data_IF_966054221409
#
_entry.id   IF_966054221409
#
_cell.length_a   1.000
_cell.length_b   1.000
_cell.length_c   1.000
_cell.angle_alpha   90.00
_cell.angle_beta   90.00
_cell.angle_gamma   90.00
#
_symmetry.space_group_name_H-M   'P 1'
#
loop_
_entity.id
_entity.type
_entity.pdbx_description
1 polymer ?
#
# COMPACT_ATOMS: atom_id res chain seq x y z
N UNK A 1 -9.07 18.76 -3.52
CA UNK A 1 -7.92 18.36 -4.24
C UNK A 1 -6.90 18.45 -3.24
N UNK A 2 -6.06 17.80 -2.61
CA UNK A 2 -4.66 17.96 -1.61
C UNK A 2 -3.83 18.07 -3.02
N UNK A 3 -3.22 19.19 -3.34
CA UNK A 3 -2.21 20.22 -3.66
C UNK A 3 -1.08 20.11 -3.23
N UNK A 4 -0.18 18.92 -2.24
CA UNK A 4 1.20 19.15 -2.40
C UNK A 4 1.85 18.79 -2.66
N UNK A 5 3.16 19.82 -3.28
CA UNK A 5 4.49 19.67 -3.87
C UNK A 5 6.00 19.53 -2.72
N UNK A 6 6.30 18.39 -2.82
CA UNK A 6 8.41 18.59 -2.31
C UNK A 6 8.47 19.36 -2.97
N UNK A 7 9.17 20.70 -2.89
CA UNK A 7 10.52 21.19 -3.56
C UNK A 7 11.58 20.70 -3.14
N UNK A 8 11.94 19.32 -2.23
CA UNK A 8 13.24 18.97 -1.59
C UNK A 8 13.33 18.84 -0.41
N UNK A 9 14.43 18.33 0.00
CA UNK A 9 14.91 18.15 1.60
C UNK A 9 16.01 19.19 2.10
N UNK A 10 16.03 19.04 3.65
CA UNK A 10 16.50 20.12 4.08
C UNK A 10 16.62 19.47 5.49
N UNK A 11 17.96 19.74 6.38
CA UNK A 11 18.07 19.56 7.73
C UNK A 11 17.12 20.41 8.67
N UNK A 12 16.63 19.69 9.47
CA UNK A 12 15.92 20.83 10.40
C UNK A 12 15.96 20.19 11.95
N UNK A 13 16.48 20.54 12.76
CA UNK A 13 16.45 19.97 14.37
C UNK A 13 17.33 18.84 14.17
N UNK A 14 18.41 18.52 13.55
CA UNK A 14 18.80 17.70 12.89
C UNK A 14 18.42 16.28 12.30
N UNK A 15 17.09 16.43 12.01
CA UNK A 15 16.67 15.99 11.68
C UNK A 15 16.15 15.70 9.50
N UNK A 16 16.15 14.86 8.82
CA UNK A 16 16.02 15.03 7.22
C UNK A 16 14.60 15.40 7.31
N UNK A 17 13.61 16.42 6.64
CA UNK A 17 12.66 16.52 6.65
C UNK A 17 12.41 17.38 4.78
N UNK A 18 11.04 17.40 4.29
CA UNK A 18 10.53 17.65 3.53
C UNK A 18 10.49 18.74 3.55
N UNK A 19 10.63 19.82 2.47
CA UNK A 19 9.85 21.19 2.12
C UNK A 19 8.84 20.86 1.29
N UNK A 20 7.84 21.27 1.95
CA UNK A 20 6.43 20.54 1.41
C UNK A 20 5.66 22.03 0.93
N UNK A 21 4.99 22.59 -0.10
CA UNK A 21 3.89 23.91 -0.50
C UNK A 21 2.73 23.20 -0.58
N UNK A 22 1.90 23.48 0.17
CA UNK A 22 0.36 23.30 -0.42
C UNK A 22 -0.73 23.96 -0.37
N UNK A 23 -1.32 24.28 -1.17
CA UNK A 23 -2.60 24.06 -1.67
C UNK A 23 -2.89 25.84 -1.54
N UNK A 24 -2.32 26.68 -0.50
CA UNK A 24 -2.61 28.02 -0.44
C UNK A 24 -1.54 28.33 -0.25
N UNK A 25 -0.16 28.11 -0.92
CA UNK A 25 1.23 28.74 -1.44
C UNK A 25 2.08 28.58 -0.12
N UNK A 26 1.71 28.10 1.17
CA UNK A 26 2.08 27.90 2.24
C UNK A 26 3.00 27.00 2.26
N UNK A 27 4.34 26.79 2.46
CA UNK A 27 5.47 26.25 2.60
C UNK A 27 5.88 25.63 3.86
N UNK A 28 5.71 24.07 3.97
CA UNK A 28 5.94 23.90 5.62
C UNK A 28 7.07 22.37 5.58
N UNK A 29 7.40 22.57 7.08
CA UNK A 29 8.59 21.43 6.62
C UNK A 29 7.43 19.72 6.94
N UNK A 30 8.05 19.20 6.67
CA UNK A 30 7.54 17.30 6.57
C UNK A 30 8.37 16.45 6.94
N UNK A 31 7.94 15.34 7.72
CA UNK A 31 8.79 14.18 8.34
C UNK A 31 8.74 13.27 6.97
N UNK A 32 9.52 12.55 6.74
CA UNK A 32 9.71 11.26 5.33
C UNK A 32 8.84 10.91 5.36
N UNK A 33 7.80 9.65 6.72
CA UNK A 33 7.08 9.19 7.05
C UNK A 33 5.83 9.43 5.94
N UNK A 34 5.45 10.49 5.90
CA UNK A 34 4.31 11.48 5.33
C UNK A 34 4.46 11.34 3.90
N UNK A 35 5.92 10.89 2.91
CA UNK A 35 6.34 10.87 1.94
C UNK A 35 5.17 10.13 1.19
N UNK A 36 5.45 8.95 1.57
CA UNK A 36 4.60 7.36 1.28
C UNK A 36 2.49 8.31 0.84
N UNK A 37 2.53 9.33 1.38
CA UNK A 37 1.00 10.09 0.93
C UNK A 37 1.19 11.15 0.25
N UNK A 38 2.13 12.07 0.67
CA UNK A 38 1.77 13.33 0.29
C UNK A 38 3.30 13.83 -0.84
N UNK A 39 2.94 15.22 -1.02
CA UNK A 39 4.11 15.70 -2.05
C UNK A 39 4.32 15.31 -3.66
N UNK A 40 2.91 14.73 -3.75
CA UNK A 40 2.76 14.94 -5.14
C UNK A 40 1.33 15.29 -5.00
N UNK A 41 1.05 16.34 -6.26
CA UNK A 41 -0.72 16.62 -6.05
C UNK A 41 -1.77 15.20 -6.52
N UNK A 42 -2.83 15.67 -5.88
CA UNK A 42 -3.67 14.58 -6.15
C UNK A 42 -4.87 15.36 -7.17
N UNK A 43 -5.46 14.88 -8.03
CA UNK A 43 -6.50 15.19 -8.93
C UNK A 43 -7.81 14.01 -8.71
N UNK A 44 -9.11 14.90 -8.47
CA UNK A 44 -10.10 13.94 -8.43
C UNK A 44 -10.48 12.82 -9.95
N UNK A 45 -10.11 13.18 -11.32
CA UNK A 45 -10.18 12.66 -12.57
C UNK A 45 -9.02 12.20 -12.83
N UNK A 46 -8.22 10.98 -12.68
CA UNK A 46 -7.40 10.87 -14.00
C UNK A 46 -7.47 9.61 -14.81
N UNK A 47 -6.73 10.33 -16.30
CA UNK A 47 -6.29 9.10 -17.12
C UNK A 47 -5.57 7.87 -16.58
N UNK A 48 -5.63 6.37 -16.48
CA UNK A 48 -5.03 5.84 -16.14
C UNK A 48 -4.64 4.74 -17.11
N UNK A 49 -3.24 4.69 -17.85
CA UNK A 49 -2.89 3.94 -18.98
C UNK A 49 -2.03 2.98 -18.18
N UNK A 50 -1.89 1.96 -18.50
CA UNK A 50 -1.61 0.89 -18.51
C UNK A 50 -0.13 0.75 -19.51
N UNK A 51 0.74 0.52 -19.66
CA UNK A 51 2.13 0.62 -20.24
C UNK A 51 3.18 -0.14 -19.83
N UNK A 52 3.96 -1.06 -20.83
CA UNK A 52 5.37 -1.58 -20.56
C UNK A 52 5.86 -0.50 -21.07
N UNK A 53 6.62 -0.53 -20.28
CA UNK A 53 7.88 1.02 -20.09
C UNK A 53 9.95 0.63 -19.93
N UNK A 54 10.92 0.76 -20.55
CA UNK A 54 11.61 0.54 -20.03
C UNK A 54 12.43 1.15 -19.33
N UNK A 55 13.12 1.31 -18.13
CA UNK A 55 13.60 2.27 -17.11
C UNK A 55 14.57 3.25 -18.24
N UNK A 56 15.35 2.81 -18.84
CA UNK A 56 16.30 3.54 -19.83
C UNK A 56 15.63 4.59 -20.45
N UNK A 57 14.40 4.53 -21.16
CA UNK A 57 13.51 5.33 -21.66
C UNK A 57 13.38 6.33 -20.90
N UNK A 58 13.41 6.63 -19.77
CA UNK A 58 13.28 7.43 -18.47
C UNK A 58 14.13 8.41 -18.53
N UNK A 59 13.85 9.60 -19.13
CA UNK A 59 15.09 11.11 -19.14
C UNK A 59 14.69 12.13 -17.87
N UNK A 60 15.49 12.49 -17.21
CA UNK A 60 15.27 13.40 -16.71
C UNK A 60 14.89 14.66 -17.28
N UNK A 61 13.68 15.56 -16.66
CA UNK A 61 13.24 16.77 -17.21
C UNK A 61 12.90 18.09 -16.22
N UNK A 62 13.00 19.38 -16.99
CA UNK A 62 12.46 20.12 -15.54
C UNK A 62 11.15 19.89 -15.05
N UNK A 63 10.82 20.38 -13.59
CA UNK A 63 9.08 20.40 -12.78
C UNK A 63 8.42 21.47 -13.32
N UNK A 64 8.64 22.05 -13.88
CA UNK A 64 7.97 23.40 -14.50
C UNK A 64 6.46 23.37 -15.09
N UNK A 65 6.32 22.34 -16.17
CA UNK A 65 4.60 21.80 -16.66
C UNK A 65 4.19 21.29 -15.48
N UNK A 66 4.92 20.78 -14.46
CA UNK A 66 3.97 20.59 -13.52
C UNK A 66 3.73 21.23 -12.00
N UNK A 67 4.55 22.87 -12.04
CA UNK A 67 4.73 23.56 -11.37
C UNK A 67 3.29 23.97 -11.73
N UNK A 68 3.31 24.86 -12.92
CA UNK A 68 2.53 25.49 -13.66
C UNK A 68 1.02 24.87 -13.66
N UNK A 69 0.74 23.47 -13.78
CA UNK A 69 -0.55 23.12 -14.16
C UNK A 69 -0.93 23.02 -12.99
N UNK A 70 -0.21 22.78 -11.76
CA UNK A 70 -0.93 22.56 -10.32
C UNK A 70 -1.32 23.96 -10.11
N UNK A 71 -0.59 25.11 -10.23
CA UNK A 71 -0.62 26.56 -10.00
C UNK A 71 0.14 26.70 -8.72
N UNK A 72 1.17 25.71 -8.49
CA UNK A 72 1.96 25.90 -7.46
C UNK A 72 3.12 27.30 -7.77
N UNK A 73 3.26 27.80 -6.24
CA UNK A 73 4.68 28.71 -6.71
C UNK A 73 6.21 28.55 -7.44
N UNK A 74 6.27 29.14 -8.55
CA UNK A 74 7.26 28.80 -9.50
C UNK A 74 8.09 29.31 -8.39
N UNK A 75 9.29 28.59 -8.05
CA UNK A 75 10.72 28.87 -7.68
C UNK A 75 11.30 29.00 -8.91
N UNK A 76 12.68 30.30 -8.76
CA UNK A 76 12.88 30.23 -10.25
C UNK A 76 13.11 28.96 -11.02
N UNK A 77 13.09 29.20 -11.85
CA UNK A 77 13.53 28.02 -13.12
C UNK A 77 14.93 27.18 -12.75
N UNK A 78 15.01 26.32 -12.65
CA UNK A 78 16.09 25.09 -12.30
C UNK A 78 16.46 25.10 -10.55
N UNK A 79 15.28 26.11 -9.72
CA UNK A 79 15.55 25.79 -8.25
C UNK A 79 14.73 24.76 -7.63
N UNK A 80 13.81 23.83 -8.46
CA UNK A 80 13.10 22.51 -7.48
C UNK A 80 14.13 21.68 -7.93
N UNK A 81 14.48 21.28 -6.66
CA UNK A 81 15.13 19.73 -6.14
C UNK A 81 14.39 18.10 -6.06
N UNK A 82 12.75 18.52 -6.73
CA UNK A 82 12.36 17.30 -7.10
C UNK A 82 12.14 16.62 -8.71
N UNK A 83 13.04 15.77 -8.72
CA UNK A 83 13.11 15.36 -9.99
C UNK A 83 11.71 14.77 -10.85
N UNK A 84 11.90 15.20 -12.06
CA UNK A 84 10.45 14.41 -12.74
C UNK A 84 11.38 14.17 -13.86
N UNK A 85 11.09 12.83 -14.21
CA UNK A 85 11.20 12.15 -15.08
C UNK A 85 10.37 11.95 -16.55
N UNK A 86 10.56 12.76 -17.84
CA UNK A 86 9.94 12.21 -18.84
C UNK A 86 10.12 11.30 -19.54
N UNK A 87 9.08 10.40 -20.52
CA UNK A 87 8.75 8.65 -20.73
C UNK A 87 8.04 9.23 -22.25
N UNK A 88 8.42 8.32 -22.99
CA UNK A 88 7.07 8.53 -24.52
C UNK A 88 6.82 7.40 -24.59
N UNK A 89 5.18 6.64 -24.40
CA UNK A 89 4.80 5.95 -25.09
C UNK A 89 3.47 6.05 -25.60
N UNK A 90 3.01 5.10 -26.28
CA UNK A 90 1.75 5.12 -27.04
C UNK A 90 1.24 6.20 -28.04
N UNK A 91 2.45 7.41 -28.36
CA UNK A 91 2.29 8.78 -28.72
C UNK A 91 2.15 9.64 -27.91
N UNK A 92 2.03 9.70 -26.02
CA UNK A 92 2.15 10.51 -25.43
C UNK A 92 3.31 10.42 -24.47
N UNK A 93 3.49 12.17 -24.08
CA UNK A 93 4.25 12.27 -23.52
C UNK A 93 4.12 11.86 -21.55
N UNK A 94 4.44 10.96 -20.72
CA UNK A 94 4.05 11.32 -19.35
C UNK A 94 5.73 12.00 -18.93
N UNK A 95 4.57 13.06 -17.70
CA UNK A 95 5.49 13.57 -16.85
C UNK A 95 5.55 12.70 -15.22
N UNK A 96 6.29 12.30 -14.80
CA UNK A 96 6.63 11.22 -13.56
C UNK A 96 6.91 11.54 -12.83
N UNK A 97 6.97 12.43 -11.35
CA UNK A 97 7.97 12.89 -10.33
C UNK A 97 8.48 11.58 -9.45
N UNK A 98 9.50 11.68 -9.19
CA UNK A 98 10.65 10.76 -8.64
C UNK A 98 9.91 10.24 -7.30
N UNK A 99 8.96 10.69 -6.98
CA UNK A 99 8.25 10.76 -5.66
C UNK A 99 7.64 9.70 -5.83
N UNK A 100 6.74 9.65 -6.67
CA UNK A 100 5.27 8.89 -7.25
C UNK A 100 6.17 7.67 -8.00
N UNK A 101 7.26 8.17 -8.45
CA UNK A 101 8.16 6.35 -8.86
C UNK A 101 8.29 5.70 -7.61
N UNK A 102 9.45 6.61 -6.61
CA UNK A 102 9.76 5.45 -5.43
C UNK A 102 8.36 5.03 -4.62
N UNK A 103 7.11 5.82 -4.53
CA UNK A 103 6.39 5.03 -4.20
C UNK A 103 5.84 3.65 -4.76
N UNK A 104 5.95 3.59 -6.34
CA UNK A 104 6.23 2.46 -6.63
C UNK A 104 6.85 1.09 -6.22
N UNK A 105 7.92 1.48 -6.57
CA UNK A 105 9.10 1.06 -6.36
C UNK A 105 9.10 0.39 -4.64
N UNK A 106 8.91 1.06 -4.14
CA UNK A 106 9.46 0.87 -2.58
C UNK A 106 8.08 0.33 -1.65
N UNK A 107 7.51 -0.66 -2.04
CA UNK A 107 6.28 -1.21 -1.56
C UNK A 107 6.31 -2.02 -0.10
N UNK A 108 5.76 -2.06 1.01
CA UNK A 108 4.85 -1.22 0.97
C UNK A 108 4.97 -0.19 1.67
N UNK A 109 4.96 1.62 0.86
CA UNK A 109 5.34 2.80 0.58
C UNK A 109 5.70 3.44 1.72
N UNK A 110 4.35 3.58 2.87
CA UNK A 110 4.42 3.81 4.09
C UNK A 110 5.57 3.35 4.93
N UNK A 111 6.09 2.19 4.28
CA UNK A 111 7.19 1.30 6.02
C UNK A 111 8.42 1.37 4.71
N UNK A 112 8.58 1.16 3.56
CA UNK A 112 9.29 1.17 2.67
C UNK A 112 10.40 2.44 2.46
N UNK A 113 9.59 3.09 1.74
CA UNK A 113 9.80 4.58 1.10
C UNK A 113 10.71 5.19 2.26
N UNK A 114 10.38 5.47 3.89
CA UNK A 114 10.98 6.30 4.90
C UNK A 114 12.41 6.08 4.95
N UNK A 115 12.42 4.23 4.88
CA UNK A 115 13.31 3.89 5.00
C UNK A 115 15.08 4.24 3.74
N UNK A 116 14.48 4.33 3.00
CA UNK A 116 15.68 4.45 1.83
C UNK A 116 16.54 6.28 1.51
N UNK A 117 15.96 7.49 2.29
CA UNK A 117 16.53 8.25 2.60
C UNK A 117 18.02 7.91 3.89
N UNK A 118 17.94 6.77 4.06
CA UNK A 118 18.99 6.74 5.04
C UNK A 118 19.93 5.94 4.50
N UNK A 119 21.19 5.83 4.93
CA UNK A 119 22.50 4.75 4.60
C UNK A 119 22.11 3.93 4.67
N UNK A 120 22.94 2.74 3.53
CA UNK A 120 22.61 1.28 3.71
C UNK A 120 21.09 1.17 3.88
N UNK A 121 20.40 1.68 3.06
CA UNK A 121 18.80 1.39 3.51
C UNK A 121 18.43 -0.21 3.29
N UNK A 122 18.90 -1.02 2.28
CA UNK A 122 18.73 -2.16 2.39
C UNK A 122 19.14 -3.50 3.46
N UNK A 123 20.58 -2.89 3.44
CA UNK A 123 20.89 -3.83 4.34
C UNK A 123 20.98 -3.84 5.82
N UNK A 124 20.73 -2.87 6.38
CA UNK A 124 20.09 -2.44 7.69
C UNK A 124 18.69 -2.71 8.09
N UNK A 125 17.80 -3.36 6.92
CA UNK A 125 16.37 -3.50 7.15
C UNK A 125 15.95 -4.95 6.60
N UNK A 126 17.11 -5.36 5.63
CA UNK A 126 17.02 -6.65 5.01
C UNK A 126 18.15 -7.36 4.75
N UNK A 127 18.23 -8.88 4.47
CA UNK A 127 19.41 -9.59 4.88
C UNK A 127 18.87 -10.63 3.75
N UNK A 128 19.57 -11.49 2.96
CA UNK A 128 19.73 -12.95 2.36
C UNK A 128 19.85 -13.74 3.24
N UNK A 129 19.10 -15.13 3.85
CA UNK A 129 19.25 -16.20 4.43
C UNK A 129 19.27 -17.26 3.35
N UNK A 130 20.39 -18.47 3.62
CA UNK A 130 19.93 -19.80 2.91
C UNK A 130 19.04 -20.46 4.33
N UNK A 131 17.92 -20.85 3.70
CA UNK A 131 17.49 -22.12 4.44
C UNK A 131 17.21 -23.33 3.98
N UNK A 132 17.33 -24.27 4.26
CA UNK A 132 17.37 -25.12 3.52
C UNK A 132 17.95 -25.48 1.65
N UNK A 133 19.02 -24.86 1.13
CA UNK A 133 20.28 -24.71 0.30
C UNK A 133 18.93 -23.75 -0.47
N UNK A 134 17.71 -23.24 0.10
CA UNK A 134 16.77 -22.12 -1.03
C UNK A 134 17.36 -20.29 -0.24
N UNK A 135 17.81 -19.47 -0.86
CA UNK A 135 18.05 -18.45 -0.87
C UNK A 135 16.83 -17.13 -0.72
N UNK A 136 16.36 -16.71 0.59
CA UNK A 136 15.54 -16.31 1.15
C UNK A 136 15.96 -14.78 1.38
N UNK A 137 14.78 -13.78 1.26
CA UNK A 137 14.97 -12.48 1.87
C UNK A 137 14.54 -12.88 3.22
N UNK A 138 14.66 -12.24 4.01
CA UNK A 138 14.46 -11.71 5.88
C UNK A 138 14.48 -10.10 5.74
N UNK A 139 13.83 -9.72 6.22
CA UNK A 139 12.67 -8.63 6.29
C UNK A 139 13.16 -8.33 8.05
N UNK A 140 14.18 -7.75 8.60
CA UNK A 140 14.20 -7.21 9.84
C UNK A 140 13.98 -5.82 10.48
N UNK A 141 13.33 -5.18 9.54
CA UNK A 141 13.00 -3.97 9.61
C UNK A 141 11.75 -3.70 10.68
N UNK A 142 12.12 -2.57 11.58
CA UNK A 142 10.92 -2.68 12.80
C UNK A 142 9.79 -2.61 12.95
N UNK A 143 9.10 -2.69 11.48
CA UNK A 143 7.77 -2.86 11.40
C UNK A 143 7.22 -4.13 10.71
N UNK A 144 8.38 -5.22 10.99
CA UNK A 144 7.64 -6.24 10.19
C UNK A 144 7.43 -7.43 11.56
N UNK A 145 8.01 -6.76 12.63
CA UNK A 145 7.47 -7.81 14.06
C UNK A 145 5.96 -8.02 14.22
N UNK A 146 5.16 -7.38 13.73
CA UNK A 146 3.45 -7.11 14.01
C UNK A 146 3.15 -8.03 12.72
N UNK A 147 3.65 -8.05 11.06
CA UNK A 147 3.26 -8.02 9.77
C UNK A 147 2.72 -9.29 9.34
N UNK A 148 3.23 -10.37 10.35
CA UNK A 148 3.38 -11.80 10.06
C UNK A 148 1.50 -12.27 9.23
N UNK A 149 0.85 -11.20 9.77
CA UNK A 149 -0.82 -11.69 9.65
C UNK A 149 -1.35 -10.58 8.61
N UNK A 150 -0.42 -9.63 7.94
CA UNK A 150 -0.90 -9.09 6.84
C UNK A 150 -0.22 -8.76 5.49
N UNK A 151 0.08 -9.86 5.30
CA UNK A 151 0.98 -9.59 3.49
C UNK A 151 -0.12 -9.55 2.28
N UNK A 152 -0.33 -8.26 2.10
CA UNK A 152 -0.91 -8.10 1.15
C UNK A 152 -0.36 -7.44 0.24
N UNK A 153 0.80 -6.63 0.41
CA UNK A 153 1.49 -6.45 -0.89
C UNK A 153 2.94 -7.15 -1.16
N UNK A 154 3.23 -7.92 -1.83
CA UNK A 154 4.51 -8.74 -2.20
C UNK A 154 5.72 -7.85 -1.62
N UNK A 155 6.06 -8.18 -1.31
CA UNK A 155 7.54 -7.08 -0.78
C UNK A 155 8.80 -7.80 -0.78
N UNK A 156 8.61 -8.90 -0.76
CA UNK A 156 9.73 -9.74 -0.54
C UNK A 156 10.40 -9.70 -2.19
N UNK A 157 9.74 -10.37 -3.43
CA UNK A 157 10.01 -10.27 -4.84
C UNK A 157 10.85 -8.99 -5.04
N UNK A 158 10.03 -7.97 -4.86
CA UNK A 158 10.86 -6.72 -4.81
C UNK A 158 12.35 -6.38 -4.37
N UNK A 159 12.31 -6.86 -2.95
CA UNK A 159 13.54 -6.14 -2.25
C UNK A 159 14.12 -7.57 -2.47
N UNK A 160 14.39 -9.01 -3.10
CA UNK A 160 14.91 -9.85 -2.94
C UNK A 160 15.44 -9.48 -4.43
N UNK A 161 15.05 -8.95 -5.63
CA UNK A 161 15.50 -8.34 -6.72
C UNK A 161 16.26 -7.11 -6.39
N UNK A 162 16.15 -6.17 -5.42
CA UNK A 162 16.72 -4.66 -5.15
C UNK A 162 18.20 -5.57 -4.28
N UNK A 163 18.00 -6.31 -3.53
CA UNK A 163 19.59 -7.45 -2.75
C UNK A 163 20.34 -7.98 -3.63
N UNK A 164 19.80 -8.60 -4.85
CA UNK A 164 20.69 -9.27 -5.84
C UNK A 164 21.02 -8.98 -6.86
N UNK A 165 20.60 -7.93 -7.80
CA UNK A 165 20.42 -7.58 -9.05
C UNK A 165 21.34 -5.62 -8.78
N UNK A 166 22.52 -5.91 -9.01
CA UNK A 166 23.35 -4.60 -9.00
C UNK A 166 22.93 -2.87 -9.79
N UNK A 167 22.27 -3.20 -10.46
CA UNK A 167 21.30 -2.04 -10.85
C UNK A 167 20.11 -1.98 -9.74
N UNK A 168 19.40 -2.54 -9.57
CA UNK A 168 18.14 -2.17 -8.45
C UNK A 168 18.66 -1.93 -7.08
N UNK A 169 19.93 -2.40 -6.28
CA UNK A 169 20.65 -2.35 -5.50
C UNK A 169 20.91 -0.44 -5.50
N UNK A 170 21.78 -0.41 -6.89
CA UNK A 170 22.12 1.24 -6.84
C UNK A 170 20.42 1.85 -6.81
N UNK A 171 20.01 1.74 -7.77
CA UNK A 171 18.53 2.59 -7.77
C UNK A 171 18.08 2.70 -6.15
N UNK A 172 17.94 1.89 -5.61
CA UNK A 172 17.59 2.05 -3.74
C UNK A 172 18.69 3.08 -2.80
N UNK A 173 20.06 2.58 -3.78
CA UNK A 173 20.78 3.80 -2.66
C UNK A 173 21.11 4.86 -2.94
N UNK A 174 20.68 5.00 -4.52
CA UNK A 174 20.66 6.57 -5.23
C UNK A 174 19.50 7.33 -4.40
N UNK A 175 18.99 6.85 -3.61
CA UNK A 175 18.08 7.56 -2.76
C UNK A 175 18.47 8.64 -1.80
N UNK A 176 19.39 7.79 -0.88
CA UNK A 176 19.90 8.99 0.29
C UNK A 176 21.41 9.32 -0.23
N UNK A 177 21.58 8.76 -1.81
CA UNK A 177 23.24 10.00 -1.86
C UNK A 177 22.47 11.45 -2.68
N UNK A 178 21.06 11.22 -3.67
CA UNK A 178 20.29 12.18 -3.95
C UNK A 178 20.18 13.36 -2.53
N UNK A 179 19.05 12.72 -1.58
CA UNK A 179 19.21 13.45 -0.39
C UNK A 179 20.26 14.27 0.41
N UNK A 180 21.23 13.61 0.79
CA UNK A 180 22.30 14.28 1.07
C UNK A 180 22.68 15.57 0.46
N UNK A 181 22.11 15.88 -1.30
CA UNK A 181 22.39 16.92 -1.89
C UNK A 181 20.95 17.64 -1.80
N UNK A 182 20.30 17.27 -0.71
CA UNK A 182 19.00 18.15 -0.67
C UNK A 182 17.65 17.91 -1.72
N UNK A 183 17.82 16.53 -2.32
CA UNK A 183 16.94 16.28 -3.77
C UNK A 183 16.19 15.07 -3.44
N UNK A 184 15.07 14.96 -3.91
CA UNK A 184 13.77 13.89 -4.07
C UNK A 184 14.17 13.41 -5.45
N UNK A 185 15.10 12.42 -5.65
CA UNK A 185 15.53 11.85 -6.48
C UNK A 185 16.07 10.42 -6.91
N UNK A 186 15.70 9.81 -7.75
CA UNK A 186 16.57 8.46 -7.41
C UNK A 186 16.93 7.92 -9.16
N UNK A 187 17.72 7.27 -8.93
CA UNK A 187 17.85 6.39 -10.50
C UNK A 187 17.43 5.31 -10.81
N UNK A 188 16.81 5.08 -12.15
CA UNK A 188 16.02 3.69 -12.54
C UNK A 188 16.86 2.44 -12.81
N UNK A 189 16.48 1.21 -12.69
CA UNK A 189 17.49 0.23 -12.44
C UNK A 189 17.42 -0.49 -14.32
N UNK A 190 18.19 -1.43 -14.30
CA UNK A 190 18.49 -1.75 -15.76
C UNK A 190 16.84 -3.00 -15.47
N UNK A 191 16.56 -2.74 -16.74
CA UNK A 191 15.18 -3.34 -16.90
C UNK A 191 13.98 -3.29 -17.17
N UNK A 192 12.84 -3.55 -17.92
CA UNK A 192 11.37 -3.27 -18.12
C UNK A 192 10.50 -2.98 -17.15
N UNK A 193 9.41 -2.51 -17.12
CA UNK A 193 8.85 -2.76 -16.36
C UNK A 193 6.70 -2.67 -16.85
N UNK A 194 6.10 -3.46 -16.38
CA UNK A 194 4.26 -3.37 -16.12
C UNK A 194 4.41 -2.31 -15.91
N UNK A 195 3.86 -0.91 -15.96
CA UNK A 195 3.15 0.12 -14.65
C UNK A 195 1.79 0.27 -15.40
N UNK A 196 1.09 1.26 -14.40
CA UNK A 196 -0.10 1.86 -14.83
C UNK A 196 0.07 3.03 -13.94
N UNK A 197 0.57 4.28 -15.15
CA UNK A 197 0.15 5.57 -14.56
C UNK A 197 -1.27 5.94 -14.52
N UNK A 198 -1.41 7.09 -13.24
CA UNK A 198 -2.61 7.60 -13.01
C UNK A 198 -1.98 9.33 -13.03
N UNK A 199 -3.07 9.90 -13.99
CA UNK A 199 -2.38 11.29 -14.30
C UNK A 199 -3.46 12.27 -14.74
N UNK A 200 -2.88 13.76 -15.30
CA UNK A 200 -4.43 14.34 -15.44
C UNK A 200 -3.64 14.85 -16.77
N UNK A 201 -4.40 14.90 -17.71
CA UNK A 201 -3.46 15.92 -19.30
C UNK A 201 -3.54 17.17 -18.79
N UNK A 202 -1.95 17.38 -19.09
CA UNK A 202 -1.41 19.07 -19.40
C UNK A 202 -1.62 19.19 -20.59
N UNK A 203 -0.79 20.30 -21.28
CA UNK A 203 -1.03 21.01 -22.44
C UNK A 203 -0.12 20.44 -23.67
N UNK A 204 1.10 19.92 -22.58
CA UNK A 204 1.96 18.87 -23.36
C UNK A 204 2.12 17.41 -23.26
N UNK A 205 1.73 17.04 -22.23
CA UNK A 205 2.42 15.73 -21.59
C UNK A 205 0.94 14.90 -20.74
N UNK A 206 0.74 14.11 -20.26
CA UNK A 206 0.02 13.60 -19.36
C UNK A 206 0.74 13.62 -17.96
N UNK A 207 0.80 14.49 -17.02
CA UNK A 207 1.30 14.78 -15.97
C UNK A 207 1.20 13.32 -14.60
N UNK A 208 1.50 12.75 -14.61
CA UNK A 208 1.60 11.57 -13.26
C UNK A 208 1.31 11.88 -11.84
N UNK A 209 0.12 11.43 -11.62
CA UNK A 209 -0.39 12.06 -9.70
C UNK A 209 0.67 10.32 -9.43
N UNK A 210 -0.04 9.41 -9.38
CA UNK A 210 0.20 8.15 -9.38
C UNK A 210 0.70 7.27 -10.49
N UNK A 211 2.02 6.33 -9.58
CA UNK A 211 2.65 5.50 -10.40
C UNK A 211 2.13 3.91 -9.85
N UNK A 212 2.04 3.03 -10.06
CA UNK A 212 2.04 1.46 -9.58
C UNK A 212 2.43 0.67 -10.65
N UNK A 213 3.59 0.06 -9.98
CA UNK A 213 4.38 -1.20 -10.66
C UNK A 213 3.29 -2.86 -10.56
N UNK A 214 3.08 -3.01 -11.42
CA UNK A 214 2.60 -4.32 -11.92
C UNK A 214 3.96 -5.22 -11.81
N UNK A 215 4.63 -5.48 -12.62
CA UNK A 215 5.72 -6.09 -12.18
C UNK A 215 7.51 -5.55 -13.44
N UNK A 216 8.06 -6.08 -12.30
CA UNK A 216 9.32 -5.79 -12.97
C UNK A 216 10.52 -7.15 -13.85
N UNK A 217 10.97 -7.19 -14.86
CA UNK A 217 11.97 -7.74 -15.73
C UNK A 217 12.93 -7.52 -15.98
N UNK A 218 14.37 -7.83 -14.66
CA UNK A 218 15.21 -7.12 -14.70
C UNK A 218 15.94 -7.58 -15.64
N UNK A 219 17.43 -6.62 -16.38
CA UNK A 219 18.03 -6.98 -17.57
C UNK A 219 19.46 -7.05 -17.04
N UNK A 220 20.03 -6.92 -16.24
CA UNK A 220 21.36 -7.30 -15.30
C UNK A 220 20.98 -8.54 -14.82
N UNK A 221 22.21 -8.86 -14.65
CA UNK A 221 22.49 -10.46 -13.96
C UNK A 221 22.35 -10.37 -12.42
N UNK A 222 22.06 -10.98 -11.61
CA UNK A 222 22.17 -11.03 -10.07
C UNK A 222 23.25 -11.61 -9.53
N UNK A 223 23.98 -10.79 -8.84
CA UNK A 223 25.67 -11.58 -8.04
C UNK A 223 25.91 -12.38 -7.58
N UNK A 224 24.11 -12.99 -7.44
CA UNK A 224 24.19 -14.52 -6.16
C UNK A 224 23.88 -15.46 -7.30
N UNK A 225 24.43 -16.75 -6.87
CA UNK A 225 22.71 -17.88 -7.74
C UNK A 225 21.84 -17.58 -7.34
N UNK A 226 21.02 -17.41 -8.45
CA UNK A 226 19.08 -17.74 -8.28
C UNK A 226 18.59 -19.34 -8.76
N UNK A 227 18.00 -19.60 -7.68
CA UNK A 227 17.39 -21.14 -8.03
C UNK A 227 16.50 -20.75 -8.37
N UNK A 228 16.29 -21.33 -9.82
CA UNK A 228 14.72 -21.25 -10.60
C UNK A 228 13.59 -20.57 -10.55
N UNK A 229 14.02 -19.08 -10.09
CA UNK A 229 13.15 -17.76 -10.02
C UNK A 229 12.68 -17.41 -11.37
N UNK A 230 11.33 -17.11 -11.66
CA UNK A 230 10.80 -16.87 -12.55
C UNK A 230 11.48 -15.16 -12.43
N UNK A 231 12.31 -14.74 -13.51
CA UNK A 231 12.97 -13.89 -14.10
C UNK A 231 11.69 -12.68 -13.65
N UNK A 232 10.21 -12.52 -14.11
CA UNK A 232 9.67 -11.74 -13.51
C UNK A 232 9.14 -11.85 -12.04
N UNK A 233 9.24 -10.61 -11.62
CA UNK A 233 9.46 -9.32 -10.26
C UNK A 233 7.81 -9.27 -10.26
N UNK A 234 6.46 -10.04 -9.67
CA UNK A 234 5.54 -8.94 -9.61
C UNK A 234 5.37 -8.19 -7.85
N UNK A 235 5.01 -6.96 -8.57
CA UNK A 235 4.39 -6.07 -7.16
C UNK A 235 3.13 -6.40 -6.75
N UNK A 236 2.32 -6.85 -7.38
CA UNK A 236 1.22 -7.39 -7.35
C UNK A 236 1.37 -8.55 -7.24
N UNK A 237 0.04 -9.37 -6.02
CA UNK A 237 0.04 -10.81 -5.77
C UNK A 237 -0.98 -11.02 -6.88
N UNK A 238 -0.76 -11.38 -8.06
CA UNK A 238 -1.84 -11.79 -9.26
C UNK A 238 -2.42 -12.97 -8.78
N UNK A 239 -1.74 -13.70 -7.97
CA UNK A 239 -3.06 -15.51 -7.42
C UNK A 239 -4.02 -14.86 -6.85
N UNK A 240 -3.60 -13.71 -5.86
CA UNK A 240 -4.91 -13.41 -5.09
C UNK A 240 -5.78 -12.60 -6.07
N UNK A 241 -5.54 -11.96 -6.89
CA UNK A 241 -6.40 -10.59 -7.58
C UNK A 241 -7.02 -11.60 -8.51
N UNK A 242 -6.27 -13.15 -9.27
CA UNK A 242 -6.91 -13.86 -10.32
C UNK A 242 -8.12 -14.27 -9.96
N UNK A 243 -9.79 -14.11 -10.51
CA UNK A 243 -11.08 -14.27 -10.66
C UNK A 243 -11.66 -13.09 -9.71
N UNK A 244 -11.21 -12.31 -9.02
CA UNK A 244 -11.26 -11.46 -8.02
C UNK A 244 -11.65 -10.02 -9.14
N UNK A 245 -12.72 -9.56 -9.41
CA UNK A 245 -13.58 -8.14 -9.54
C UNK A 245 -13.50 -7.12 -8.41
N UNK A 246 -11.94 -6.48 -8.46
CA UNK A 246 -11.60 -5.72 -7.73
C UNK A 246 -12.66 -4.36 -6.97
N UNK A 247 -13.28 -4.12 -8.55
CA UNK A 247 -14.29 -3.46 -8.78
C UNK A 247 -16.16 -2.99 -7.93
N UNK A 248 -16.11 -4.44 -7.78
CA UNK A 248 -17.07 -5.26 -7.06
C UNK A 248 -16.89 -5.46 -5.87
N UNK A 249 -17.68 -4.62 -5.06
CA UNK A 249 -17.59 -4.29 -3.58
C UNK A 249 -17.99 -5.75 -3.44
N UNK A 250 -16.95 -6.41 -2.74
CA UNK A 250 -17.53 -7.49 -1.65
C UNK A 250 -18.15 -6.97 -0.99
N UNK A 251 -18.87 -7.00 -0.73
CA UNK A 251 -20.17 -6.86 0.41
C UNK A 251 -20.09 -8.54 1.05
N UNK A 252 -19.79 -8.84 2.13
CA UNK A 252 -19.64 -9.65 3.00
C UNK A 252 -20.94 -10.72 2.80
N UNK A 253 -21.43 -10.92 2.18
CA UNK A 253 -22.70 -12.13 2.27
C UNK A 253 -22.80 -12.13 3.90
N UNK A 254 -23.21 -11.02 4.22
CA UNK A 254 -23.64 -11.06 5.97
C UNK A 254 -25.30 -10.75 5.97
N UNK A 255 -25.95 -12.13 6.48
CA UNK A 255 -27.45 -12.13 6.44
C UNK A 255 -27.81 -11.04 7.12
N UNK A 256 -28.80 -10.47 6.96
CA UNK A 256 -29.46 -9.27 7.52
C UNK A 256 -31.21 -9.68 7.60
N UNK A 257 -31.97 -9.38 9.08
CA UNK A 257 -33.15 -9.17 9.08
C UNK A 257 -33.84 -8.39 7.94
N UNK A 258 -34.95 -8.51 7.66
CA UNK A 258 -36.27 -8.22 7.17
C UNK A 258 -36.07 -6.65 7.19
N UNK A 259 -36.00 -6.35 8.47
CA UNK A 259 -36.26 -5.03 8.55
C UNK A 259 -34.75 -4.14 8.24
N UNK A 260 -33.10 -4.56 8.04
CA UNK A 260 -32.22 -4.15 7.41
C UNK A 260 -31.08 -4.38 8.73
N UNK A 261 -31.91 -4.68 9.95
CA UNK A 261 -30.71 -4.65 10.78
C UNK A 261 -29.63 -6.19 10.88
N UNK A 262 -28.42 -6.31 11.45
CA UNK A 262 -27.47 -7.00 11.62
C UNK A 262 -27.14 -7.63 12.99
N UNK A 263 -28.30 -6.95 13.48
CA UNK A 263 -27.58 -7.07 15.46
C UNK A 263 -28.72 -8.57 15.62
N UNK A 264 -28.34 -8.98 16.27
CA UNK A 264 -28.64 -11.04 16.69
C UNK A 264 -29.58 -10.90 18.03
N UNK A 265 -31.04 -11.66 17.62
CA UNK A 265 -31.79 -12.12 18.11
C UNK A 265 -31.24 -12.81 19.61
N UNK A 266 -31.74 -13.17 20.67
CA UNK A 266 -31.67 -14.32 21.85
C UNK A 266 -31.44 -15.42 21.26
N UNK A 267 -32.73 -16.12 20.07
CA UNK A 267 -32.33 -16.90 19.99
C UNK A 267 -31.09 -17.32 18.99
N UNK A 268 -30.51 -16.16 17.93
CA UNK A 268 -29.68 -16.18 17.15
C UNK A 268 -28.50 -16.46 18.19
N UNK A 269 -28.28 -15.93 19.27
CA UNK A 269 -27.08 -15.90 20.05
C UNK A 269 -27.40 -16.95 20.53
N UNK A 270 -28.34 -17.78 20.87
CA UNK A 270 -28.26 -19.31 22.01
C UNK A 270 -28.03 -20.14 20.69
N UNK A 271 -27.87 -20.51 19.54
CA UNK A 271 -27.10 -21.25 18.18
C UNK A 271 -25.25 -20.55 18.40
N UNK A 272 -25.45 -19.46 18.17
CA UNK A 272 -24.29 -18.96 17.34
C UNK A 272 -23.11 -19.01 18.65
N UNK A 273 -23.58 -18.33 20.41
CA UNK A 273 -22.87 -18.04 21.25
C UNK A 273 -22.10 -19.48 21.02
N UNK A 274 -22.36 -20.58 21.51
CA UNK A 274 -21.80 -21.43 21.56
C UNK A 274 -21.02 -22.13 20.61
N UNK A 275 -20.77 -21.43 19.59
CA UNK A 275 -19.99 -21.61 18.32
C UNK A 275 -18.66 -20.95 18.86
N UNK A 276 -19.00 -19.77 19.23
CA UNK A 276 -17.89 -18.88 18.77
C UNK A 276 -16.98 -18.65 20.16
N UNK A 277 -17.79 -19.68 21.27
CA UNK A 277 -16.91 -19.79 22.60
C UNK A 277 -16.62 -21.24 22.53
N UNK A 278 -16.56 -22.66 22.04
CA UNK A 278 -16.67 -23.72 22.08
C UNK A 278 -14.88 -23.92 21.74
N UNK A 279 -14.26 -23.62 21.88
CA UNK A 279 -12.28 -23.09 22.08
C UNK A 279 -11.43 -22.27 22.57
N UNK A 280 -12.03 -22.16 23.94
CA UNK A 280 -11.52 -21.50 25.28
C UNK A 280 -10.32 -23.11 25.72
N UNK A 281 -8.87 -22.76 25.19
CA UNK A 281 -7.85 -23.95 25.91
C UNK A 281 -7.20 -22.52 26.69
N UNK A 282 -7.54 -21.56 26.72
CA UNK A 282 -7.18 -20.79 27.95
C UNK A 282 -8.00 -20.07 28.77
N UNK A 283 -8.16 -20.12 30.17
CA UNK A 283 -8.80 -19.43 31.49
C UNK A 283 -8.90 -17.88 31.24
N UNK A 284 -8.81 -17.43 30.34
CA UNK A 284 -8.66 -16.07 30.15
C UNK A 284 -10.00 -15.15 30.27
N UNK A 285 -10.67 -14.41 31.01
CA UNK A 285 -11.79 -13.86 30.66
C UNK A 285 -12.03 -12.93 29.57
N UNK A 286 -13.15 -12.78 28.76
CA UNK A 286 -13.09 -12.12 27.96
C UNK A 286 -13.34 -10.63 28.02
N UNK A 287 -12.62 -9.69 28.04
CA UNK A 287 -13.08 -8.29 28.50
C UNK A 287 -14.26 -7.82 28.08
N UNK A 288 -14.88 -8.18 26.72
CA UNK A 288 -16.04 -7.90 26.08
C UNK A 288 -17.08 -8.96 26.43
N UNK A 289 -18.28 -8.31 25.98
CA UNK A 289 -19.39 -9.17 25.57
C UNK A 289 -18.94 -10.05 24.12
N UNK A 290 -18.75 -11.14 23.55
CA UNK A 290 -18.96 -11.91 22.60
C UNK A 290 -20.08 -11.67 22.02
N UNK A 291 -20.81 -11.31 22.00
CA UNK A 291 -22.59 -11.34 21.60
C UNK A 291 -22.53 -9.22 21.06
N UNK A 292 -21.94 -8.60 21.93
CA UNK A 292 -22.15 -7.32 21.35
C UNK A 292 -20.90 -7.04 19.95
N UNK A 293 -19.68 -7.86 20.56
CA UNK A 293 -18.73 -7.80 19.65
C UNK A 293 -18.88 -8.54 18.42
N UNK A 294 -19.62 -9.63 18.33
CA UNK A 294 -20.52 -9.97 17.12
C UNK A 294 -21.54 -8.75 15.91
N UNK A 295 -22.42 -8.73 16.74
CA UNK A 295 -23.17 -7.25 16.25
C UNK A 295 -22.71 -6.51 15.85
N UNK A 296 -21.22 -5.66 16.52
CA UNK A 296 -20.05 -4.08 15.77
C UNK A 296 -19.65 -5.12 14.81
N UNK A 297 -19.07 -6.26 14.73
CA UNK A 297 -18.42 -6.80 13.41
C UNK A 297 -19.71 -7.44 12.11
N UNK A 298 -20.86 -7.76 12.90
CA UNK A 298 -21.70 -8.10 11.41
C UNK A 298 -22.14 -6.67 10.89
N UNK A 299 -22.54 -5.65 11.81
CA UNK A 299 -22.47 -4.04 11.52
C UNK A 299 -21.50 -3.71 10.69
N UNK A 300 -20.36 -3.80 11.09
CA UNK A 300 -19.12 -3.18 9.57
C UNK A 300 -19.49 -3.82 8.69
N UNK A 301 -19.38 -5.04 8.87
CA UNK A 301 -19.37 -6.58 7.65
C UNK A 301 -20.40 -5.89 6.48
N UNK A 302 -21.47 -5.55 7.10
CA UNK A 302 -22.82 -5.94 6.31
C UNK A 302 -23.06 -4.12 5.61
N UNK A 303 -22.56 -3.24 6.42
CA UNK A 303 -22.30 -1.46 6.06
C UNK A 303 -21.40 -1.37 5.04
N UNK A 304 -20.46 -2.27 5.00
CA UNK A 304 -18.91 -2.16 4.29
C UNK A 304 -18.34 -0.56 5.06
N UNK A 305 -18.16 -0.45 5.96
CA UNK A 305 -17.77 1.07 7.01
C UNK A 305 -16.42 1.07 6.94
N UNK A 306 -15.56 1.78 6.77
CA UNK A 306 -14.71 1.18 7.37
C UNK A 306 -14.49 0.69 9.20
N UNK A 307 -13.67 -0.35 9.52
CA UNK A 307 -13.10 -0.30 11.23
C UNK A 307 -13.33 1.05 12.12
N UNK A 308 -12.66 1.56 11.98
CA UNK A 308 -13.13 3.26 12.72
C UNK A 308 -14.33 3.65 12.67
N UNK A 309 -14.97 3.67 11.21
CA UNK A 309 -15.86 4.48 11.34
C UNK A 309 -17.50 4.00 11.65
N UNK A 310 -17.07 2.43 12.33
CA UNK A 310 -18.48 1.26 12.42
C UNK A 310 -18.89 1.73 13.73
N UNK A 311 -20.05 1.49 14.23
CA UNK A 311 -20.49 1.42 15.58
C UNK A 311 -19.89 0.06 16.09
N UNK A 312 -19.87 0.64 17.82
CA UNK A 312 -19.28 -0.84 18.38
C UNK A 312 -19.92 -0.51 19.73
N UNK A 313 -20.57 -1.48 21.11
CA UNK A 313 -21.12 -1.04 21.68
C UNK A 313 -20.40 -1.45 23.05
N UNK A 314 -19.24 -2.22 22.79
CA UNK A 314 -18.40 -2.98 23.73
C UNK A 314 -17.25 -2.79 22.93
N UNK A 315 -16.04 -2.37 23.87
CA UNK A 315 -14.79 -2.46 23.40
C UNK A 315 -14.56 -1.12 22.17
N UNK A 316 -13.46 -0.77 21.54
CA UNK A 316 -12.98 -0.24 19.79
C UNK A 316 -13.18 -1.12 19.04
N UNK A 317 -12.98 -0.13 18.16
CA UNK A 317 -12.44 -0.93 16.28
C UNK A 317 -11.52 -1.49 16.42
N UNK A 318 -10.68 -1.57 17.43
CA UNK A 318 -8.88 -2.97 17.24
C UNK A 318 -9.50 -4.08 18.40
N UNK A 319 -10.39 -3.73 19.14
CA UNK A 319 -10.73 -5.08 19.75
C UNK A 319 -11.99 -6.03 18.64
N UNK A 320 -12.83 -5.06 18.08
CA UNK A 320 -13.44 -5.90 16.82
C UNK A 320 -12.82 -6.21 15.76
N UNK A 321 -11.65 -5.34 15.60
CA UNK A 321 -11.37 -6.06 14.27
C UNK A 321 -9.74 -7.17 14.78
N UNK A 322 -9.25 -7.16 15.77
CA UNK A 322 -8.80 -8.62 16.36
C UNK A 322 -9.45 -9.52 16.49
N UNK A 323 -10.96 -9.54 17.25
CA UNK A 323 -11.79 -10.52 17.59
C UNK A 323 -12.25 -11.10 16.34
N UNK A 324 -12.69 -10.22 15.50
CA UNK A 324 -12.74 -11.03 14.15
C UNK A 324 -11.75 -12.02 13.19
N UNK A 325 -10.73 -11.05 13.33
CA UNK A 325 -9.20 -12.02 12.55
C UNK A 325 -9.09 -13.02 13.49
N UNK A 326 -9.48 -13.32 14.81
CA UNK A 326 -9.19 -14.77 15.74
C UNK A 326 -10.21 -15.41 15.47
N UNK A 327 -11.86 -15.02 14.93
CA UNK A 327 -12.68 -16.24 14.91
C UNK A 327 -12.09 -16.56 13.88
N UNK A 328 -12.18 -15.97 12.49
CA UNK A 328 -11.68 -16.00 10.98
C UNK A 328 -10.82 -17.13 10.88
N UNK A 329 -9.66 -17.01 11.52
CA UNK A 329 -8.09 -17.35 11.91
C UNK A 329 -8.68 -18.95 12.58
N UNK A 330 -9.56 -18.97 13.57
CA UNK A 330 -10.22 -20.32 13.68
C UNK A 330 -11.54 -21.18 13.00
N UNK A 331 -11.72 -20.56 12.06
CA UNK A 331 -12.95 -21.46 11.53
C UNK A 331 -14.42 -20.82 11.80
N UNK A 332 -14.65 -20.29 13.36
CA UNK A 332 -15.89 -20.39 14.18
C UNK A 332 -17.14 -19.36 13.67
N UNK A 333 -15.74 -17.90 13.23
CA UNK A 333 -17.04 -17.20 12.01
C UNK A 333 -17.81 -17.61 11.21
N UNK A 334 -16.86 -18.38 10.09
CA UNK A 334 -17.69 -19.08 9.06
C UNK A 334 -18.83 -19.68 9.66
N UNK A 335 -18.56 -20.46 10.38
CA UNK A 335 -19.33 -21.51 11.03
C UNK A 335 -20.75 -20.63 11.98
N UNK A 336 -20.36 -19.37 12.51
CA UNK A 336 -21.08 -18.69 13.20
C UNK A 336 -22.23 -17.92 12.15
N UNK A 337 -21.70 -17.83 11.12
CA UNK A 337 -22.17 -16.83 10.32
C UNK A 337 -23.33 -18.05 8.88
N UNK A 338 -22.40 -18.91 8.82
CA UNK A 338 -23.58 -20.00 8.06
C UNK A 338 -24.93 -20.58 8.90
N UNK A 339 -24.58 -20.59 10.22
CA UNK A 339 -25.92 -20.87 11.37
C UNK A 339 -26.76 -19.99 11.10
N UNK A 340 -26.45 -18.26 11.15
CA UNK A 340 -26.94 -17.16 11.28
C UNK A 340 -27.82 -17.38 9.49
N UNK A 341 -27.40 -17.50 8.62
CA UNK A 341 -27.65 -17.69 7.44
C UNK A 341 -28.99 -18.31 7.27
N UNK A 342 -28.81 -19.81 7.78
CA UNK A 342 -30.27 -21.09 8.19
C UNK A 342 -30.94 -20.35 9.49
N UNK A 343 -30.76 -19.93 9.96
CA UNK A 343 -32.03 -19.82 10.87
C UNK A 343 -32.64 -18.30 10.09
N UNK A 344 -31.80 -17.10 9.72
CA UNK A 344 -32.58 -16.02 8.90
C UNK A 344 -33.07 -16.47 7.77
N UNK A 345 -32.62 -17.55 6.88
CA UNK A 345 -33.87 -18.06 5.82
C UNK A 345 -34.58 -18.88 5.80
N UNK A 346 -34.51 -19.61 6.97
CA UNK A 346 -35.98 -20.36 7.68
C UNK A 346 -36.95 -19.24 8.52
N UNK A 347 -36.80 -18.32 8.64
CA UNK A 347 -37.80 -17.30 9.14
C UNK A 347 -38.39 -16.71 7.86
N UNK A 348 -37.94 -16.65 6.98
CA UNK A 348 -38.54 -16.10 5.65
C UNK A 348 -39.66 -16.79 5.16
N UNK A 349 -39.54 -18.10 4.87
CA UNK A 349 -40.67 -19.66 4.25
C UNK A 349 -41.28 -19.50 5.55
N UNK A 350 -41.93 -19.66 6.76
CA UNK A 350 -42.35 -19.23 8.01
C UNK A 350 -44.03 -18.48 7.97
N UNK A 351 -44.23 -17.82 6.98
CA UNK A 351 -45.58 -16.74 6.87
C UNK A 351 -46.59 -16.67 5.92
#
# INVERSE_FOLDING_TARGET
MAMDWVHGLVVSGGELCAEVETANGQVSLMGLTELGRRGVPSAQSTIRERLDVHFHDFSPCTAYEYITHFGLQARTEGTDRHQVFEVFSGGLRYLVPALAMMRALFRPALRLLPLMFSPSALERNCRLEYVDDELRVVVDAPWTRFAKTQRHSNCEGPLRWMLLHPSARKMADSVHQYAMGGLIAVDLPAGHAEVVFAGVQGASAVLVTEVRLLSVVPSDVPDLPVADWAPRIDYVNRIWAEGRNLGETVSADVPWHPDGTYELTDNEWAVVGPILESERACKRRCQHCQRKMLDGILGKLGTGKSWRDSSYTVGDWRNAATTYRNWCRRGTFTQALEALRSIRSANRFSR
#
